data_IF_169312429765
#
_entry.id   IF_169312429765
#
_cell.length_a   1.000
_cell.length_b   1.000
_cell.length_c   1.000
_cell.angle_alpha   90.00
_cell.angle_beta   90.00
_cell.angle_gamma   90.00
#
_symmetry.space_group_name_H-M   'P 1'
#
loop_
_entity.id
_entity.type
_entity.pdbx_description
1 polymer ?
#
# COMPACT_ATOMS: atom_id res chain seq x y z
N UNK A 1 -34.13 -34.96 17.53
CA UNK A 1 -32.94 -35.04 18.48
C UNK A 1 -31.61 -33.77 17.74
N UNK A 2 -32.32 -32.86 18.38
CA UNK A 2 -31.60 -31.52 18.30
C UNK A 2 -30.41 -31.57 18.94
N UNK A 3 -28.92 -31.34 18.86
CA UNK A 3 -28.01 -31.52 19.33
C UNK A 3 -27.01 -29.95 19.36
N UNK A 4 -27.34 -29.31 21.22
CA UNK A 4 -26.57 -28.12 21.02
C UNK A 4 -25.13 -28.72 20.73
N UNK A 5 -24.16 -27.59 20.50
CA UNK A 5 -22.90 -27.95 19.92
C UNK A 5 -22.77 -26.15 21.39
N UNK A 6 -21.54 -26.46 21.87
CA UNK A 6 -21.38 -25.71 23.15
C UNK A 6 -19.82 -25.78 22.51
N UNK A 7 -19.27 -24.42 22.45
CA UNK A 7 -17.80 -24.07 22.35
C UNK A 7 -17.27 -23.12 23.50
N UNK A 8 -16.53 -23.87 24.55
CA UNK A 8 -16.17 -23.30 25.51
C UNK A 8 -14.63 -22.49 25.23
N UNK A 9 -14.50 -21.17 25.16
CA UNK A 9 -13.09 -20.31 24.57
C UNK A 9 -12.27 -19.61 26.04
N UNK A 10 -11.24 -20.26 26.10
CA UNK A 10 -10.46 -19.28 27.03
C UNK A 10 -9.47 -18.24 26.14
N UNK A 11 -9.82 -17.33 26.21
CA UNK A 11 -9.42 -16.32 25.85
C UNK A 11 -7.63 -15.88 26.04
N UNK A 12 -7.51 -16.55 27.09
CA UNK A 12 -6.28 -16.58 28.28
C UNK A 12 -6.24 -14.49 27.47
N UNK A 13 -4.58 -14.12 28.67
CA UNK A 13 -3.92 -13.06 28.53
C UNK A 13 -3.63 -12.96 27.44
N UNK A 14 -3.83 -11.23 27.00
CA UNK A 14 -2.77 -11.01 25.59
C UNK A 14 -1.50 -11.60 25.70
N UNK A 15 -0.73 -11.67 24.67
CA UNK A 15 0.21 -11.74 24.61
C UNK A 15 1.44 -10.52 24.27
N UNK A 16 2.62 -10.01 25.32
CA UNK A 16 2.88 -8.49 25.17
C UNK A 16 4.37 -8.44 24.60
N UNK A 17 4.27 -7.73 23.79
CA UNK A 17 5.41 -7.72 23.03
C UNK A 17 6.48 -7.18 24.51
N UNK A 18 7.76 -7.93 25.26
CA UNK A 18 8.47 -7.13 25.89
C UNK A 18 9.87 -6.52 25.18
N UNK A 19 10.16 -7.06 24.02
CA UNK A 19 11.34 -6.77 23.36
C UNK A 19 11.35 -7.02 21.89
N UNK A 20 11.79 -6.59 21.18
CA UNK A 20 12.05 -6.27 19.51
C UNK A 20 13.17 -6.40 19.39
N UNK A 21 13.74 -7.62 18.44
CA UNK A 21 15.02 -7.44 18.20
C UNK A 21 14.96 -8.21 16.66
N UNK A 22 16.37 -7.36 16.15
CA UNK A 22 17.34 -7.69 15.19
C UNK A 22 18.14 -8.82 14.99
N UNK A 23 18.49 -9.96 14.16
CA UNK A 23 19.21 -10.83 14.29
C UNK A 23 19.94 -11.11 12.64
N UNK A 24 20.77 -11.60 12.22
CA UNK A 24 21.35 -12.01 10.87
C UNK A 24 21.90 -11.29 9.99
N UNK A 25 22.71 -11.30 9.03
CA UNK A 25 23.15 -10.49 8.02
C UNK A 25 22.39 -9.51 7.77
N UNK A 26 22.23 -8.52 8.99
CA UNK A 26 21.52 -7.04 8.74
C UNK A 26 22.64 -5.90 8.62
N UNK A 27 22.37 -5.01 7.58
CA UNK A 27 22.81 -3.90 7.29
C UNK A 27 22.96 -2.72 8.12
N UNK A 28 21.77 -2.72 8.64
CA UNK A 28 21.65 -1.15 9.68
C UNK A 28 21.21 -1.49 10.59
N UNK A 29 21.12 -0.68 11.53
CA UNK A 29 21.01 -1.04 12.94
C UNK A 29 19.98 -1.14 13.36
N UNK A 30 20.03 -1.59 14.90
CA UNK A 30 18.41 -1.71 15.31
C UNK A 30 17.48 -0.56 15.40
N UNK A 31 18.43 0.93 15.97
CA UNK A 31 17.70 1.52 15.77
C UNK A 31 16.79 2.34 14.90
N UNK A 32 17.57 2.33 13.08
CA UNK A 32 17.26 1.92 12.30
C UNK A 32 15.96 1.72 11.57
N UNK A 33 16.37 0.24 11.98
CA UNK A 33 14.81 -0.95 11.67
C UNK A 33 13.62 -0.80 12.40
N UNK A 34 14.08 -0.31 13.46
CA UNK A 34 12.85 -0.07 14.91
C UNK A 34 11.90 0.91 14.26
N UNK A 35 12.68 2.17 14.07
CA UNK A 35 11.89 3.36 13.36
C UNK A 35 11.06 2.89 12.21
N UNK A 36 11.01 1.51 11.59
CA UNK A 36 10.66 1.48 9.75
C UNK A 36 8.97 0.61 10.31
N UNK A 37 9.28 -0.07 11.36
CA UNK A 37 8.15 -1.13 12.06
C UNK A 37 7.17 -0.07 12.65
N UNK A 38 5.98 -0.91 12.79
CA UNK A 38 4.52 -0.15 13.47
C UNK A 38 4.34 -0.98 14.70
N UNK A 39 5.02 -2.52 14.90
CA UNK A 39 5.09 -2.96 16.00
C UNK A 39 5.94 -2.24 17.10
N UNK A 40 5.20 -2.28 18.74
CA UNK A 40 6.14 -1.35 19.51
C UNK A 40 6.42 -2.24 21.06
N UNK A 41 7.31 -2.01 21.77
CA UNK A 41 7.57 -2.82 22.81
C UNK A 41 6.65 -2.59 23.92
N UNK A 42 6.10 -3.14 24.70
CA UNK A 42 5.00 -3.39 25.91
C UNK A 42 6.00 -2.15 27.42
N UNK A 43 5.64 -0.82 27.04
CA UNK A 43 6.21 -0.11 28.55
C UNK A 43 4.42 0.40 28.91
N UNK A 44 4.40 0.91 30.14
CA UNK A 44 3.47 0.79 31.23
C UNK A 44 2.92 2.22 30.94
N UNK A 45 3.24 3.15 30.48
CA UNK A 45 2.78 4.05 29.93
C UNK A 45 1.98 4.09 29.31
N UNK A 46 2.42 2.89 27.60
CA UNK A 46 1.18 3.24 26.55
C UNK A 46 0.30 2.39 26.84
N UNK A 47 -0.56 2.79 27.55
CA UNK A 47 -1.58 1.78 28.10
C UNK A 47 -2.98 2.03 26.57
N UNK A 48 -2.68 3.18 25.76
CA UNK A 48 -4.00 3.05 24.83
C UNK A 48 -3.29 2.27 23.43
N UNK A 49 -2.02 2.23 23.32
CA UNK A 49 -1.74 1.50 21.99
C UNK A 49 -2.26 -0.01 21.94
N UNK A 50 -2.71 -0.70 20.98
CA UNK A 50 -3.04 -1.81 20.27
C UNK A 50 -1.13 -2.67 19.78
N UNK A 51 -0.58 -1.56 19.33
CA UNK A 51 0.59 -2.12 18.57
C UNK A 51 2.01 -2.59 19.37
N UNK A 52 1.64 -2.86 20.70
CA UNK A 52 2.42 -3.22 21.81
C UNK A 52 1.98 -4.95 22.14
N UNK A 53 0.98 -5.74 21.42
CA UNK A 53 0.53 -6.99 21.46
C UNK A 53 1.32 -7.63 20.37
N UNK A 54 1.28 -8.80 20.70
CA UNK A 54 1.35 -9.78 19.40
C UNK A 54 0.20 -9.53 18.05
N UNK A 55 0.47 -9.62 17.40
CA UNK A 55 -0.97 -9.85 16.18
C UNK A 55 0.27 -9.96 14.80
N UNK A 56 -0.47 -11.14 14.31
CA UNK A 56 -0.10 -11.74 13.40
C UNK A 56 0.16 -10.84 12.38
N UNK A 57 -0.82 -10.01 11.46
CA UNK A 57 -1.07 -9.06 10.40
C UNK A 57 0.04 -7.72 10.72
N UNK A 58 -0.31 -7.48 12.18
CA UNK A 58 0.70 -6.24 12.13
C UNK A 58 1.94 -6.83 12.06
N UNK A 59 2.67 -8.32 12.19
CA UNK A 59 4.04 -8.58 12.49
C UNK A 59 4.26 -8.46 10.66
N UNK A 60 3.38 -9.31 10.16
CA UNK A 60 3.21 -9.82 8.64
C UNK A 60 3.25 -7.96 7.76
N UNK A 61 2.70 -6.95 8.58
CA UNK A 61 3.10 -5.60 7.66
C UNK A 61 4.18 -5.27 8.06
N UNK A 62 4.70 -5.30 8.77
CA UNK A 62 6.36 -5.02 9.85
C UNK A 62 7.54 -5.88 8.93
N UNK A 63 7.27 -6.68 8.54
CA UNK A 63 7.77 -7.56 7.24
C UNK A 63 7.80 -7.14 6.14
N UNK A 64 6.88 -6.69 5.45
CA UNK A 64 6.72 -6.24 4.19
C UNK A 64 7.69 -4.61 4.69
N UNK A 65 7.33 -4.09 5.74
CA UNK A 65 7.76 -2.81 5.52
C UNK A 65 9.02 -2.79 5.53
N UNK A 66 9.97 -3.49 6.53
CA UNK A 66 11.13 -4.04 6.28
C UNK A 66 11.94 -4.38 5.02
N UNK A 67 10.97 -5.16 4.20
CA UNK A 67 11.10 -5.80 2.86
C UNK A 67 11.27 -4.38 2.01
N UNK A 68 10.43 -3.96 1.92
CA UNK A 68 10.31 -2.67 0.61
C UNK A 68 11.01 -1.51 1.14
N UNK A 69 11.79 -1.65 2.77
CA UNK A 69 12.98 -0.75 2.43
C UNK A 69 14.56 -1.30 2.27
N UNK A 70 14.13 -2.66 2.21
CA UNK A 70 15.87 -3.00 1.84
C UNK A 70 15.29 -3.17 0.39
N UNK A 71 14.37 -3.79 -0.45
CA UNK A 71 14.28 -3.22 -1.83
C UNK A 71 14.92 -2.31 -2.35
N UNK A 72 14.40 -0.67 -1.83
CA UNK A 72 14.92 0.38 -2.29
C UNK A 72 15.93 0.86 -1.71
N UNK A 73 16.80 0.10 -1.46
CA UNK A 73 18.22 0.20 -0.91
C UNK A 73 18.92 -0.98 -1.36
N UNK A 74 18.81 -1.47 -2.92
CA UNK A 74 19.19 -2.30 -3.60
C UNK A 74 19.02 -3.65 -3.00
N UNK A 75 18.79 -4.25 -2.02
CA UNK A 75 18.72 -5.68 -1.47
C UNK A 75 17.56 -6.13 -1.85
N UNK A 76 17.73 -6.66 -3.45
CA UNK A 76 17.03 -7.05 -4.00
C UNK A 76 16.25 -8.59 -3.58
N UNK A 77 17.45 -9.16 -3.57
CA UNK A 77 17.37 -10.72 -2.98
C UNK A 77 17.29 -11.20 -1.23
N UNK A 78 16.57 -10.40 -0.49
CA UNK A 78 16.43 -10.11 1.13
C UNK A 78 15.61 -10.24 1.50
N UNK A 79 16.17 -11.62 2.87
CA UNK A 79 15.24 -12.80 3.17
C UNK A 79 14.63 -12.03 4.53
N UNK A 80 13.36 -11.89 4.94
CA UNK A 80 12.87 -11.68 6.14
C UNK A 80 12.12 -12.35 6.72
N UNK A 81 12.62 -12.99 8.20
CA UNK A 81 11.70 -13.94 8.40
C UNK A 81 11.03 -13.41 9.58
N UNK A 82 10.05 -13.83 10.49
CA UNK A 82 9.48 -13.60 11.71
C UNK A 82 9.23 -14.41 12.70
N UNK A 83 10.18 -14.50 14.27
CA UNK A 83 9.65 -15.48 14.82
C UNK A 83 9.41 -15.15 16.24
N UNK A 84 8.74 -15.43 17.51
CA UNK A 84 9.06 -15.28 18.76
C UNK A 84 8.90 -16.12 19.83
N UNK A 85 9.65 -15.03 20.88
CA UNK A 85 10.68 -16.72 21.73
C UNK A 85 9.42 -16.06 23.31
N UNK A 86 9.21 -17.01 24.29
CA UNK A 86 8.46 -16.84 25.20
C UNK A 86 9.13 -16.47 26.40
N UNK A 87 9.06 -14.77 26.61
CA UNK A 87 10.25 -15.03 28.06
C UNK A 87 9.44 -15.18 29.41
N UNK A 88 10.33 -16.13 30.35
CA UNK A 88 9.87 -16.88 31.37
C UNK A 88 8.92 -16.60 32.72
N UNK A 89 8.69 -14.80 32.14
CA UNK A 89 7.61 -14.19 33.20
C UNK A 89 6.38 -13.24 32.23
N UNK A 90 4.82 -13.76 32.58
CA UNK A 90 3.43 -13.73 32.34
C UNK A 90 3.12 -13.11 31.10
N UNK A 91 3.16 -14.03 30.38
CA UNK A 91 2.45 -13.74 28.42
C UNK A 91 3.39 -12.56 28.28
N UNK A 92 4.61 -12.94 28.33
CA UNK A 92 6.02 -11.67 27.19
C UNK A 92 6.44 -12.39 26.64
N UNK A 93 6.92 -11.78 25.07
CA UNK A 93 7.30 -11.74 24.36
C UNK A 93 8.24 -11.09 23.95
N UNK A 94 9.76 -12.20 23.37
CA UNK A 94 10.61 -11.31 22.38
C UNK A 94 10.05 -11.59 20.77
N UNK A 95 10.08 -10.66 19.85
CA UNK A 95 9.55 -10.62 18.21
C UNK A 95 10.56 -10.25 17.80
N UNK A 96 11.18 -11.17 16.98
CA UNK A 96 12.62 -11.47 16.49
C UNK A 96 12.51 -11.55 15.15
N UNK A 97 13.01 -10.64 14.52
CA UNK A 97 13.04 -10.48 12.55
C UNK A 97 14.75 -11.00 12.47
N UNK A 98 14.75 -12.29 12.16
CA UNK A 98 15.58 -12.49 10.87
C UNK A 98 15.87 -12.02 10.14
N UNK A 99 17.15 -11.07 9.52
CA UNK A 99 17.48 -10.39 8.25
C UNK A 99 18.27 -11.03 7.39
N UNK A 100 18.66 -11.58 6.76
CA UNK A 100 19.51 -11.92 5.38
C UNK A 100 19.46 -11.21 4.16
N UNK A 101 20.36 -9.82 4.24
CA UNK A 101 19.96 -8.35 3.18
C UNK A 101 20.63 -9.09 1.94
N UNK A 102 21.68 -10.27 2.01
CA UNK A 102 22.45 -11.06 0.78
C UNK A 102 23.02 -9.84 -0.17
N UNK A 103 23.39 -9.80 -1.43
CA UNK A 103 24.04 -8.99 -1.79
C UNK A 103 23.15 -7.97 -2.54
N UNK A 104 24.04 -6.88 -3.04
CA UNK A 104 23.24 -5.50 -3.50
C UNK A 104 23.06 -5.67 -5.22
N UNK A 105 21.60 -4.59 -5.70
CA UNK A 105 21.67 -5.07 -7.13
C UNK A 105 21.61 -3.75 -7.42
N UNK A 106 21.96 -3.04 -8.68
CA UNK A 106 21.81 -2.30 -9.39
C UNK A 106 21.18 -2.37 -10.74
N UNK A 107 20.31 -1.40 -11.16
CA UNK A 107 19.77 -1.40 -12.49
C UNK A 107 20.75 -1.25 -13.48
N UNK A 108 20.65 -2.45 -14.54
CA UNK A 108 21.11 -2.44 -15.15
C UNK A 108 20.49 -1.05 -16.99
N UNK A 109 20.46 -2.44 -17.82
CA UNK A 109 19.60 -1.46 -18.68
C UNK A 109 18.23 -1.33 -18.91
N UNK A 110 17.33 0.05 -18.80
CA UNK A 110 16.04 -0.28 -18.86
C UNK A 110 15.78 -0.03 -20.36
N UNK A 111 14.75 -0.36 -21.17
CA UNK A 111 14.01 -0.16 -21.91
C UNK A 111 12.36 -0.58 -22.27
N UNK A 112 12.00 0.08 -22.88
CA UNK A 112 10.98 0.62 -23.22
C UNK A 112 10.19 0.48 -24.62
N UNK A 113 9.45 -0.99 -24.37
CA UNK A 113 9.11 -1.31 -26.41
C UNK A 113 7.33 -0.92 -26.27
N UNK A 114 7.23 -0.27 -27.39
CA UNK A 114 6.15 0.48 -28.14
C UNK A 114 5.34 -0.26 -29.09
N UNK A 115 3.77 -0.52 -29.07
CA UNK A 115 3.23 -0.53 -30.31
C UNK A 115 3.83 0.32 -31.57
N UNK A 116 3.17 -0.80 -32.83
CA UNK A 116 4.16 -0.05 -34.05
C UNK A 116 3.48 1.67 -34.39
N UNK A 117 2.64 2.03 -34.16
CA UNK A 117 1.47 3.09 -34.20
C UNK A 117 1.92 4.20 -33.05
N UNK A 118 2.95 4.29 -32.03
CA UNK A 118 2.81 4.89 -30.97
C UNK A 118 4.32 5.48 -31.36
N UNK A 119 3.95 6.83 -31.10
CA UNK A 119 5.62 7.64 -31.20
C UNK A 119 6.66 7.90 -30.08
N UNK A 120 7.60 7.44 -30.24
CA UNK A 120 8.53 7.13 -29.33
C UNK A 120 9.04 8.49 -28.27
N UNK A 121 8.67 9.77 -29.12
CA UNK A 121 9.03 11.30 -28.94
C UNK A 121 7.97 11.37 -28.05
N UNK A 122 6.79 10.87 -27.63
CA UNK A 122 6.00 10.80 -26.62
C UNK A 122 6.39 10.27 -24.98
N UNK A 123 7.49 9.81 -25.25
CA UNK A 123 7.87 8.98 -24.07
C UNK A 123 9.60 9.26 -23.97
N UNK A 124 9.79 10.74 -24.31
CA UNK A 124 11.42 10.90 -24.40
C UNK A 124 11.76 11.37 -23.08
N UNK A 125 10.71 11.90 -22.21
CA UNK A 125 11.04 11.89 -20.59
C UNK A 125 11.47 10.77 -19.77
N UNK A 126 10.75 9.67 -20.09
CA UNK A 126 11.38 8.06 -20.02
C UNK A 126 12.64 7.88 -20.14
N UNK A 127 13.10 8.17 -21.47
CA UNK A 127 14.38 7.48 -21.88
C UNK A 127 15.36 8.94 -20.58
N UNK A 128 15.51 9.99 -20.85
CA UNK A 128 15.79 10.64 -19.89
C UNK A 128 15.88 9.59 -18.04
N UNK A 129 14.75 9.61 -17.73
CA UNK A 129 15.00 8.60 -16.73
C UNK A 129 15.82 7.39 -16.29
N UNK A 130 15.39 6.79 -17.74
CA UNK A 130 16.09 5.53 -17.82
C UNK A 130 17.96 5.71 -17.71
N UNK A 131 17.90 6.69 -18.25
CA UNK A 131 19.29 7.14 -18.02
C UNK A 131 20.04 7.36 -16.88
N UNK A 132 19.40 8.31 -16.24
CA UNK A 132 19.17 8.53 -14.83
C UNK A 132 19.61 7.91 -14.08
N UNK A 133 18.59 6.47 -13.73
CA UNK A 133 18.28 5.22 -13.20
C UNK A 133 19.73 4.79 -13.12
N UNK A 134 20.22 4.12 -14.27
CA UNK A 134 21.50 2.87 -14.93
C UNK A 134 22.21 3.29 -13.90
N UNK A 135 22.57 1.55 -13.30
CA UNK A 135 23.77 1.63 -12.18
C UNK A 135 23.39 2.39 -11.13
N UNK A 136 22.51 2.89 -10.16
CA UNK A 136 22.13 3.41 -9.77
C UNK A 136 21.84 2.29 -8.81
N UNK A 137 22.09 1.71 -7.41
CA UNK A 137 21.26 0.72 -6.22
C UNK A 137 19.78 0.13 -6.95
N UNK A 138 19.55 -0.79 -7.01
CA UNK A 138 17.87 -0.86 -7.52
C UNK A 138 16.93 -0.22 -6.01
N UNK A 139 15.91 0.10 -6.94
CA UNK A 139 15.01 0.34 -5.86
C UNK A 139 13.42 0.45 -6.01
N UNK A 140 12.19 0.06 -5.88
CA UNK A 140 11.48 -1.19 -6.28
C UNK A 140 10.18 0.32 -6.33
N UNK A 141 10.25 1.52 -5.58
CA UNK A 141 10.10 2.90 -5.32
C UNK A 141 9.87 3.47 -6.82
N UNK A 142 11.48 3.15 -7.78
CA UNK A 142 11.97 3.92 -9.10
C UNK A 142 11.04 3.11 -9.52
N UNK A 143 10.84 1.46 -9.57
CA UNK A 143 10.25 1.22 -10.99
C UNK A 143 8.70 1.08 -10.88
N UNK A 144 7.97 1.39 -9.70
CA UNK A 144 6.80 2.13 -9.48
C UNK A 144 6.79 3.61 -9.86
N UNK A 145 7.23 4.51 -10.00
CA UNK A 145 8.07 5.68 -10.38
C UNK A 145 7.40 6.07 -11.92
N UNK A 146 8.38 4.90 -12.51
CA UNK A 146 8.91 4.47 -14.16
C UNK A 146 7.10 4.24 -14.35
N UNK A 147 6.29 3.49 -13.72
CA UNK A 147 5.14 2.92 -14.47
C UNK A 147 4.24 4.16 -14.26
N UNK A 148 4.04 4.60 -12.96
CA UNK A 148 3.15 5.89 -12.76
C UNK A 148 3.65 7.28 -13.69
N UNK A 149 4.79 7.35 -14.51
CA UNK A 149 5.50 7.96 -15.65
C UNK A 149 4.38 7.75 -16.66
N UNK A 150 4.85 6.36 -17.37
CA UNK A 150 4.34 5.50 -17.82
C UNK A 150 2.33 5.59 -18.14
N UNK A 151 2.00 5.81 -16.82
CA UNK A 151 0.53 5.90 -17.26
C UNK A 151 0.09 7.48 -16.98
N UNK A 152 0.79 8.39 -17.04
CA UNK A 152 0.65 9.83 -16.90
C UNK A 152 0.49 10.34 -18.19
N UNK A 153 1.53 9.50 -19.21
CA UNK A 153 1.56 10.18 -20.42
C UNK A 153 0.58 9.19 -21.50
N UNK A 154 0.31 8.03 -20.97
CA UNK A 154 -0.80 7.27 -21.47
C UNK A 154 -2.45 8.27 -21.36
N UNK A 155 -2.51 8.77 -20.16
CA UNK A 155 -3.75 9.38 -20.13
C UNK A 155 -3.63 11.25 -20.95
N UNK A 156 -2.34 11.48 -21.45
CA UNK A 156 -2.22 12.47 -21.63
C UNK A 156 -2.28 12.30 -23.34
N UNK A 157 -1.92 11.79 -23.79
CA UNK A 157 -1.76 11.10 -24.81
C UNK A 157 -3.29 10.61 -25.62
N UNK A 158 -4.15 10.28 -24.48
CA UNK A 158 -5.55 9.82 -24.45
C UNK A 158 -5.30 7.74 -25.20
N UNK A 159 -3.85 7.42 -25.25
CA UNK A 159 -4.15 6.18 -25.24
C UNK A 159 -4.81 4.94 -24.42
N UNK A 160 -5.90 4.37 -25.09
CA UNK A 160 -7.17 4.14 -24.83
C UNK A 160 -6.43 2.95 -24.54
N UNK A 161 -7.29 1.99 -23.47
CA UNK A 161 -7.14 -0.15 -23.58
C UNK A 161 -6.23 -0.24 -23.46
N UNK A 162 -4.36 0.39 -22.92
CA UNK A 162 -3.41 0.11 -22.75
C UNK A 162 -2.80 -0.54 -21.52
N UNK A 163 -1.82 -1.89 -21.71
CA UNK A 163 -1.44 -2.17 -20.55
C UNK A 163 0.27 -1.85 -20.27
N UNK A 164 0.52 -1.15 -19.58
CA UNK A 164 1.99 -1.79 -19.09
C UNK A 164 2.62 -2.76 -18.08
N UNK A 165 3.22 -3.58 -18.88
CA UNK A 165 3.74 -5.09 -18.40
C UNK A 165 5.30 -4.34 -17.84
N UNK A 166 6.00 -5.03 -16.84
CA UNK A 166 7.39 -4.99 -16.75
C UNK A 166 7.98 -6.25 -16.34
N UNK A 167 9.19 -7.21 -17.48
CA UNK A 167 9.80 -8.21 -17.42
C UNK A 167 11.04 -7.54 -16.67
N UNK A 168 12.04 -8.76 -15.82
CA UNK A 168 13.01 -8.63 -15.17
C UNK A 168 13.70 -9.62 -15.61
N UNK A 169 15.37 -9.44 -15.93
CA UNK A 169 15.74 -9.80 -16.21
C UNK A 169 18.07 -9.89 -15.51
N UNK A 170 17.89 -10.82 -14.77
CA UNK A 170 18.80 -10.47 -13.54
C UNK A 170 20.78 -11.00 -14.60
N UNK A 171 21.09 -10.15 -14.49
CA UNK A 171 22.74 -10.46 -14.87
C UNK A 171 23.58 -10.14 -14.29
N UNK A 172 23.95 -10.98 -13.54
CA UNK A 172 25.28 -10.72 -12.23
C UNK A 172 24.50 -9.98 -10.80
N UNK A 173 24.98 -8.77 -10.55
CA UNK A 173 24.22 -7.80 -9.78
C UNK A 173 23.68 -7.11 -10.42
N UNK A 174 23.74 -6.89 -11.52
CA UNK A 174 22.27 -5.99 -12.71
C UNK A 174 20.99 -6.48 -12.89
N UNK A 175 19.27 -5.87 -12.70
CA UNK A 175 18.62 -6.13 -12.92
C UNK A 175 17.96 -5.19 -13.97
N UNK A 176 18.23 -5.94 -15.54
CA UNK A 176 17.27 -5.09 -16.18
C UNK A 176 15.91 -5.11 -16.64
N UNK A 177 15.26 -4.12 -17.06
CA UNK A 177 13.83 -3.96 -16.79
C UNK A 177 13.37 -3.70 -18.29
N UNK A 178 12.79 -4.43 -18.58
CA UNK A 178 11.94 -3.78 -20.27
C UNK A 178 10.32 -3.90 -19.70
N UNK A 179 10.21 -2.37 -20.32
CA UNK A 179 8.69 -1.87 -19.45
C UNK A 179 8.14 -1.86 -21.79
N UNK A 180 6.93 -2.85 -21.60
CA UNK A 180 6.47 -3.61 -22.28
C UNK A 180 4.88 -2.81 -22.39
N UNK A 181 4.40 -2.11 -23.48
CA UNK A 181 3.43 -1.41 -23.70
C UNK A 181 2.31 -2.21 -24.67
N UNK A 182 1.30 -2.78 -24.29
CA UNK A 182 0.25 -3.66 -25.09
C UNK A 182 -0.85 -2.94 -25.26
N UNK A 183 -1.44 -2.87 -26.84
CA UNK A 183 -2.81 -2.51 -26.59
C UNK A 183 -3.51 -4.09 -26.33
N UNK A 184 -5.31 -3.45 -25.40
CA UNK A 184 -5.81 -4.46 -25.39
C UNK A 184 -7.03 -4.35 -25.86
N UNK A 185 -8.34 -5.64 -25.90
CA UNK A 185 -9.23 -5.30 -26.35
C UNK A 185 -9.95 -4.23 -25.58
N UNK A 186 -10.78 -3.57 -26.61
CA UNK A 186 -11.41 -2.22 -26.23
C UNK A 186 -12.76 -2.79 -25.38
N UNK A 187 -13.01 -2.46 -24.40
CA UNK A 187 -14.14 -3.00 -23.39
C UNK A 187 -14.43 -1.18 -23.28
N UNK A 188 -15.89 -1.11 -22.93
CA UNK A 188 -16.83 0.05 -22.34
C UNK A 188 -17.19 -0.68 -20.91
N UNK A 189 -17.70 0.92 -20.22
CA UNK A 189 -17.58 0.83 -19.11
C UNK A 189 -19.41 0.39 -19.19
N UNK A 190 -19.73 -0.38 -18.99
CA UNK A 190 -21.52 -0.65 -18.62
C UNK A 190 -22.00 -0.15 -17.22
N UNK A 191 -21.60 0.04 -16.22
CA UNK A 191 -21.70 0.35 -15.12
C UNK A 191 -20.89 0.14 -14.07
N UNK A 192 -21.22 1.44 -12.96
CA UNK A 192 -19.93 1.14 -11.56
C UNK A 192 -21.00 1.20 -10.77
N UNK A 193 -21.07 0.60 -9.80
CA UNK A 193 -21.64 0.35 -8.29
C UNK A 193 -20.91 0.70 -7.23
N UNK A 194 -21.82 1.20 -6.29
CA UNK A 194 -20.65 1.26 -5.35
C UNK A 194 -21.15 0.71 -4.13
N UNK A 195 -20.84 0.29 -3.14
CA UNK A 195 -21.31 -0.42 -2.27
C UNK A 195 -20.38 -0.22 -0.56
N UNK A 196 -21.43 -0.63 0.45
CA UNK A 196 -20.70 -0.07 1.70
C UNK A 196 -20.37 1.06 1.98
N UNK A 197 -21.00 2.14 1.62
CA UNK A 197 -21.35 4.08 1.65
C UNK A 197 -22.61 3.82 2.77
N UNK A 198 -22.35 3.04 3.88
CA UNK A 198 -23.85 3.54 4.35
C UNK A 198 -23.83 5.16 4.93
N UNK A 199 -23.10 5.83 5.59
CA UNK A 199 -22.67 7.11 6.13
C UNK A 199 -22.85 8.38 4.63
N UNK A 200 -21.69 7.83 4.23
CA UNK A 200 -20.75 8.52 3.05
C UNK A 200 -22.10 8.50 1.70
N UNK A 201 -22.02 9.70 1.15
CA UNK A 201 -22.98 9.63 -0.41
C UNK A 201 -22.60 9.60 -1.28
N UNK A 202 -22.94 8.70 -2.14
CA UNK A 202 -22.47 8.09 -2.99
C UNK A 202 -21.66 9.30 -4.22
N UNK A 203 -22.04 10.72 -4.50
CA UNK A 203 -21.22 11.38 -5.16
C UNK A 203 -20.42 11.73 -4.76
N UNK A 204 -20.08 11.78 -3.00
CA UNK A 204 -18.93 11.86 -3.02
C UNK A 204 -17.47 11.12 -3.39
N UNK A 205 -17.96 9.50 -3.60
CA UNK A 205 -17.02 8.63 -4.33
C UNK A 205 -16.99 8.87 -5.59
N UNK A 206 -18.27 8.98 -6.45
CA UNK A 206 -18.32 9.12 -7.60
C UNK A 206 -17.43 10.42 -8.40
N UNK A 207 -17.51 11.28 -7.66
CA UNK A 207 -16.79 12.39 -7.97
C UNK A 207 -15.04 12.75 -7.96
N UNK A 208 -14.81 11.21 -7.36
CA UNK A 208 -13.72 10.76 -7.34
C UNK A 208 -13.07 9.85 -8.31
N UNK A 209 -13.67 9.73 -9.30
CA UNK A 209 -13.75 8.71 -10.37
C UNK A 209 -13.36 9.36 -11.49
N UNK A 210 -12.52 8.57 -12.34
CA UNK A 210 -11.96 9.61 -13.62
C UNK A 210 -12.50 8.63 -15.22
N UNK A 211 -13.25 7.70 -14.96
CA UNK A 211 -14.15 7.17 -15.68
C UNK A 211 -15.60 6.99 -15.28
N UNK A 212 -16.35 7.23 -16.48
CA UNK A 212 -17.98 7.19 -16.19
C UNK A 212 -18.23 5.97 -16.86
N UNK A 213 -19.60 6.01 -16.37
CA UNK A 213 -20.15 4.50 -17.68
C UNK A 213 -20.59 5.39 -18.74
N UNK A 214 -20.30 4.30 -19.78
CA UNK A 214 -20.13 4.34 -21.41
C UNK A 214 -19.29 4.76 -21.61
N UNK A 215 -18.02 5.16 -20.61
CA UNK A 215 -16.30 5.35 -21.32
C UNK A 215 -15.79 4.39 -21.88
N UNK A 216 -14.68 4.62 -22.48
CA UNK A 216 -13.85 3.25 -22.77
C UNK A 216 -13.23 2.80 -21.33
N UNK A 217 -13.36 1.28 -21.41
CA UNK A 217 -12.38 1.08 -19.73
C UNK A 217 -11.09 1.14 -19.96
N UNK A 218 -10.45 1.76 -18.59
CA UNK A 218 -9.18 1.95 -18.85
C UNK A 218 -8.57 1.83 -17.50
N UNK A 219 -7.89 0.73 -17.19
CA UNK A 219 -7.36 -0.14 -16.06
C UNK A 219 -6.53 0.64 -14.87
N UNK A 220 -5.74 1.79 -15.64
CA UNK A 220 -4.83 2.94 -15.00
C UNK A 220 -5.84 3.92 -14.56
N UNK A 221 -6.90 4.39 -15.74
CA UNK A 221 -7.53 5.61 -14.80
C UNK A 221 -8.99 4.71 -13.72
N UNK A 222 -9.16 3.70 -13.71
CA UNK A 222 -9.62 2.57 -12.65
C UNK A 222 -8.84 2.87 -11.46
N UNK A 223 -7.53 2.21 -11.75
CA UNK A 223 -6.73 2.45 -10.24
C UNK A 223 -6.76 4.07 -10.01
N UNK A 224 -6.15 5.09 -10.85
CA UNK A 224 -6.05 6.24 -10.12
C UNK A 224 -7.61 6.69 -9.67
N UNK A 225 -8.91 6.27 -9.66
CA UNK A 225 -10.10 6.44 -9.40
C UNK A 225 -10.23 5.71 -7.70
N UNK A 226 -9.73 4.52 -7.94
CA UNK A 226 -9.55 4.18 -6.47
C UNK A 226 -8.60 4.54 -5.52
N UNK A 227 -7.57 5.20 -5.91
CA UNK A 227 -5.98 5.41 -5.13
C UNK A 227 -7.05 7.41 -4.56
N UNK A 228 -7.44 7.71 -5.72
CA UNK A 228 -8.16 9.30 -5.17
C UNK A 228 -9.36 8.77 -4.12
N UNK A 229 -10.19 7.47 -3.96
CA UNK A 229 -11.31 7.20 -2.75
C UNK A 229 -10.24 7.01 -1.95
N UNK A 230 -9.43 6.45 -1.74
CA UNK A 230 -8.33 6.27 -1.14
C UNK A 230 -7.99 7.22 -0.05
N UNK A 231 -7.89 8.37 -0.72
CA UNK A 231 -6.60 9.54 -0.31
C UNK A 231 -7.64 10.29 0.64
N UNK A 232 -9.05 10.29 0.20
CA UNK A 232 -9.94 10.80 0.85
C UNK A 232 -9.81 10.81 2.54
N UNK A 233 -9.17 9.13 3.16
CA UNK A 233 -8.91 8.83 4.26
C UNK A 233 -10.41 8.76 5.33
N UNK A 234 -11.33 8.61 4.73
CA UNK A 234 -13.04 8.63 5.26
C UNK A 234 -13.26 6.81 5.12
N UNK A 235 -12.28 6.08 4.55
CA UNK A 235 -12.53 4.86 4.51
C UNK A 235 -11.47 3.60 5.01
N UNK A 236 -11.79 2.37 5.86
CA UNK A 236 -10.60 1.76 6.40
C UNK A 236 -10.26 1.13 5.37
N UNK A 237 -11.36 0.63 4.19
CA UNK A 237 -10.97 -0.11 2.87
C UNK A 237 -11.29 -0.17 2.23
N UNK A 238 -11.14 -0.02 0.60
CA UNK A 238 -11.16 0.49 -0.45
C UNK A 238 -10.86 -0.79 -1.40
N UNK A 239 -12.08 -1.88 -1.94
CA UNK A 239 -11.87 -2.77 -2.78
C UNK A 239 -12.41 -2.37 -4.38
N UNK A 240 -12.20 -2.79 -5.61
CA UNK A 240 -13.01 -2.82 -6.59
C UNK A 240 -12.75 -4.37 -7.49
N UNK A 241 -13.77 -4.33 -7.77
CA UNK A 241 -13.74 -5.91 -8.75
C UNK A 241 -14.06 -5.56 -10.27
N UNK A 242 -13.87 -5.60 -11.21
CA UNK A 242 -14.28 -5.73 -12.75
C UNK A 242 -15.03 -7.16 -13.02
N UNK A 243 -16.12 -6.84 -13.33
CA UNK A 243 -16.86 -8.43 -14.04
C UNK A 243 -17.38 -8.05 -15.42
N UNK A 244 -17.79 -9.07 -15.98
CA UNK A 244 -17.89 -9.17 -17.59
C UNK A 244 -19.69 -8.14 -17.57
N UNK A 245 -19.93 -7.63 -18.11
CA UNK A 245 -21.23 -7.08 -18.03
C UNK A 245 -22.06 -7.75 -19.35
N UNK A 246 -23.55 -7.11 -19.46
CA UNK A 246 -24.22 -7.97 -19.94
C UNK A 246 -24.52 -7.98 -22.15
N UNK A 247 -23.78 -6.65 -22.21
CA UNK A 247 -23.60 -6.30 -23.47
C UNK A 247 -21.95 -6.93 -23.85
N UNK A 248 -21.73 -7.71 -24.50
CA UNK A 248 -20.24 -8.12 -25.68
C UNK A 248 -19.53 -6.64 -25.56
N UNK A 249 -18.33 -7.09 -25.00
CA UNK A 249 -17.36 -6.05 -25.11
C UNK A 249 -17.97 -4.98 -23.95
N UNK A 250 -18.78 -4.84 -22.67
CA UNK A 250 -18.70 -4.45 -21.44
C UNK A 250 -18.29 -5.06 -20.28
N UNK A 251 -17.97 -4.00 -19.85
CA UNK A 251 -17.47 -4.05 -17.75
C UNK A 251 -17.85 -3.39 -17.22
N UNK A 252 -18.79 -4.19 -15.82
CA UNK A 252 -18.94 -3.74 -14.58
C UNK A 252 -18.15 -3.38 -13.66
N UNK A 253 -18.06 -2.10 -13.23
CA UNK A 253 -16.98 -2.14 -12.10
C UNK A 253 -17.72 -1.88 -10.79
N UNK A 254 -17.30 -2.78 -9.71
CA UNK A 254 -17.70 -3.19 -8.41
C UNK A 254 -16.83 -2.19 -7.58
N UNK A 255 -17.06 -1.02 -7.03
CA UNK A 255 -16.59 -0.67 -5.79
C UNK A 255 -17.41 -1.00 -4.36
N UNK A 256 -16.10 -1.66 -3.67
CA UNK A 256 -17.23 -1.85 -1.85
C UNK A 256 -15.96 -0.83 -1.18
N UNK A 257 -16.66 0.10 -0.10
CA UNK A 257 -16.04 0.42 0.56
C UNK A 257 -15.99 0.14 1.86
N UNK A 258 -15.41 0.06 3.03
CA UNK A 258 -15.47 0.00 4.29
C UNK A 258 -15.04 1.40 5.11
N UNK A 259 -16.32 1.78 5.48
CA UNK A 259 -16.32 3.02 6.37
C UNK A 259 -15.92 3.23 7.79
N UNK A 260 -14.88 4.43 8.09
CA UNK A 260 -14.49 4.04 9.47
C UNK A 260 -14.79 4.99 10.10
N UNK A 261 -14.56 5.63 11.57
CA UNK A 261 -14.91 6.93 12.36
C UNK A 261 -14.12 7.34 11.82
N UNK A 262 -14.38 9.10 11.76
CA UNK A 262 -14.01 10.31 11.39
C UNK A 262 -13.93 11.34 12.45
N UNK A 263 -14.41 10.81 13.15
CA UNK A 263 -14.62 11.78 14.39
C UNK A 263 -13.25 12.37 15.41
N UNK A 264 -13.10 13.14 15.29
CA UNK A 264 -11.58 13.42 16.41
C UNK A 264 -11.83 14.06 17.27
N UNK A 265 -11.54 13.69 18.72
CA UNK A 265 -11.93 14.65 20.08
C UNK A 265 -10.32 15.16 20.03
N UNK A 266 -10.26 16.27 20.70
CA UNK A 266 -8.52 16.98 21.15
C UNK A 266 -9.21 17.45 22.41
N UNK A 267 -7.84 17.62 23.52
CA UNK A 267 -7.82 18.08 24.10
C UNK A 267 -6.62 18.59 24.51
N UNK A 268 -6.22 19.79 24.81
CA UNK A 268 -4.79 20.02 25.10
C UNK A 268 -4.75 21.11 26.47
N UNK A 269 -3.41 20.85 27.27
CA UNK A 269 -3.25 22.11 28.23
C UNK A 269 -1.85 22.69 28.32
N UNK A 270 -2.07 23.83 28.49
CA UNK A 270 -0.51 24.83 28.13
C UNK A 270 -0.35 25.42 29.56
N UNK A 271 0.86 25.82 29.59
CA UNK A 271 1.86 26.39 30.27
C UNK A 271 2.39 27.82 30.29
N UNK A 272 2.01 28.89 30.16
CA UNK A 272 2.81 30.06 29.88
C UNK A 272 3.18 31.25 30.35
N UNK A 273 3.70 32.13 30.28
CA UNK A 273 4.15 33.37 30.51
C UNK A 273 2.78 34.26 30.94
N UNK A 274 1.70 34.10 30.28
CA UNK A 274 0.20 34.63 30.92
C UNK A 274 -0.60 33.98 31.32
N UNK A 275 -0.26 32.79 31.95
CA UNK A 275 -1.24 31.24 32.69
C UNK A 275 -1.01 30.32 32.55
N UNK A 276 -1.73 29.42 32.79
CA UNK A 276 -2.98 28.21 31.94
C UNK A 276 -3.60 28.36 30.79
N UNK A 277 -3.70 27.39 30.00
CA UNK A 277 -4.28 27.45 29.15
C UNK A 277 -5.03 25.84 28.71
N UNK A 278 -6.96 26.08 28.22
CA UNK A 278 -7.16 24.64 28.17
C UNK A 278 -7.47 24.84 26.76
N UNK A 279 -7.38 23.53 26.08
CA UNK A 279 -7.94 23.53 24.64
C UNK A 279 -9.13 22.30 24.36
N UNK A 280 -9.95 22.72 24.08
CA UNK A 280 -10.67 21.27 23.33
C UNK A 280 -11.37 21.71 22.05
N UNK A 281 -11.10 20.32 21.24
CA UNK A 281 -11.84 20.51 19.96
C UNK A 281 -12.19 19.14 19.28
N UNK A 282 -13.36 19.40 18.27
CA UNK A 282 -14.22 18.23 17.37
C UNK A 282 -14.21 18.13 16.64
N UNK A 283 -13.54 17.49 15.84
CA UNK A 283 -13.25 17.70 14.07
C UNK A 283 -13.88 16.33 13.73
N UNK A 284 -14.52 16.48 12.07
CA UNK A 284 -15.55 15.44 12.27
C UNK A 284 -15.11 15.90 10.38
N UNK A 285 -14.25 14.73 9.96
CA UNK A 285 -13.81 15.15 8.26
C UNK A 285 -15.07 14.11 7.35
N UNK A 286 -15.90 13.34 7.50
CA UNK A 286 -17.03 13.18 6.68
C UNK A 286 -18.39 13.73 7.70
N UNK A 287 -18.70 15.06 7.70
CA UNK A 287 -19.73 15.57 8.53
C UNK A 287 -20.75 15.16 7.19
N UNK A 288 -21.82 14.66 7.98
CA UNK A 288 -23.18 14.66 7.00
C UNK A 288 -22.84 13.70 5.64
N UNK A 289 -22.17 12.85 5.74
CA UNK A 289 -21.30 12.09 4.60
C UNK A 289 -21.04 12.97 3.52
N UNK A 290 -20.01 14.15 3.77
CA UNK A 290 -19.84 15.24 2.72
C UNK A 290 -18.39 14.91 3.26
#
# INVERSE_FOLDING_TARGET
NKVDLIFNIDVGDKAKIKKISFVGNKIYKDSKLRGLIVSEEYKFWKFISGKKYLNESLINFDRRLLNNFYLNKGYYDVEINSSFAKLVNNNQFELIFSIDAKDKFYFGDLELKLPSDYEASNFSKLQELFIETKNKPYSINVVEDIIDEIDDIAISEQYESIKATVSENIVDDKINLIFEIEETTKFFVEKINIFGNNITRENVIRNQLYIDEGDPFNEILSNKSINEIKSLNIFKDVNYEISEGQNKNSKVINITVEEKPTGEIMAGAGFGTSGASTMFGVKENNFLGK
#
